data_IF_272214728718
#
_entry.id   IF_272214728718
#
_cell.length_a   1.000
_cell.length_b   1.000
_cell.length_c   1.000
_cell.angle_alpha   90.00
_cell.angle_beta   90.00
_cell.angle_gamma   90.00
#
_symmetry.space_group_name_H-M   'P 1'
#
loop_
_entity.id
_entity.type
_entity.pdbx_description
1 polymer ?
#
# COMPACT_ATOMS: atom_id res chain seq x y z
N UNK A 1 25.18 15.29 19.09
CA UNK A 1 24.71 14.15 18.74
C UNK A 1 23.27 14.04 17.95
N UNK A 2 24.10 13.58 16.67
CA UNK A 2 22.67 13.55 15.75
C UNK A 2 21.95 12.57 16.11
N UNK A 3 20.29 12.91 16.17
CA UNK A 3 19.22 11.94 16.36
C UNK A 3 19.47 10.78 15.16
N UNK A 4 19.80 9.51 15.19
CA UNK A 4 19.44 8.50 14.39
C UNK A 4 17.90 8.38 13.98
N UNK A 5 17.61 9.11 12.31
CA UNK A 5 16.49 8.69 12.02
C UNK A 5 15.76 7.41 12.95
N UNK A 6 14.99 6.80 13.92
CA UNK A 6 14.22 5.88 14.11
C UNK A 6 13.60 5.26 12.83
N UNK A 7 14.72 3.97 12.39
CA UNK A 7 13.95 3.45 11.38
C UNK A 7 12.75 2.74 11.72
N UNK A 8 11.51 2.80 11.41
CA UNK A 8 10.25 2.66 10.98
C UNK A 8 10.57 1.45 10.31
N UNK A 9 10.59 0.51 10.98
CA UNK A 9 10.61 -0.92 10.17
C UNK A 9 9.22 -1.27 9.37
N UNK A 10 8.82 -0.93 8.26
CA UNK A 10 7.78 -1.15 7.89
C UNK A 10 7.53 -2.34 7.52
N UNK A 11 6.68 -3.14 7.83
CA UNK A 11 6.67 -4.69 8.02
C UNK A 11 5.40 -4.89 6.84
N UNK A 12 5.51 -6.07 5.95
CA UNK A 12 4.42 -5.84 4.75
C UNK A 12 2.84 -6.22 5.58
N UNK A 13 2.72 -6.27 6.87
CA UNK A 13 1.24 -6.02 7.07
C UNK A 13 1.12 -4.43 7.41
N UNK A 14 1.88 -3.56 7.07
CA UNK A 14 2.01 -2.35 6.86
C UNK A 14 1.29 -1.49 5.63
N UNK A 15 1.90 -2.69 4.56
CA UNK A 15 1.54 -2.26 3.02
C UNK A 15 -0.21 -2.27 2.80
N UNK A 16 -0.66 -0.53 2.37
CA UNK A 16 -1.75 -0.56 1.97
C UNK A 16 -1.69 -1.31 0.30
N UNK A 17 -2.86 -1.96 0.42
CA UNK A 17 -2.69 -2.22 -1.37
C UNK A 17 -3.17 -1.46 -1.86
N UNK A 18 -3.29 -1.63 -3.26
CA UNK A 18 -4.12 -0.32 -4.16
C UNK A 18 -5.56 -0.77 -4.79
N UNK A 19 -6.24 -0.28 -5.18
CA UNK A 19 -7.39 -0.39 -5.91
C UNK A 19 -7.25 -0.55 -7.40
N UNK A 20 -7.10 -2.08 -7.69
CA UNK A 20 -6.91 -2.14 -9.20
C UNK A 20 -7.53 -1.30 -10.69
N UNK A 21 -9.32 -0.69 -9.95
CA UNK A 21 -9.43 -0.06 -10.53
C UNK A 21 -9.37 1.56 -10.67
N UNK A 22 -9.09 2.27 -9.66
CA UNK A 22 -8.68 3.76 -9.73
C UNK A 22 -7.44 4.08 -8.82
N UNK A 23 -6.61 2.93 -8.67
CA UNK A 23 -4.89 3.28 -8.09
C UNK A 23 -5.22 3.39 -6.47
N UNK A 24 -6.22 3.78 -6.09
CA UNK A 24 -6.13 4.50 -4.61
C UNK A 24 -6.09 3.16 -3.89
N UNK A 25 -5.28 3.85 -2.58
CA UNK A 25 -5.17 2.87 -1.42
C UNK A 25 -6.41 2.66 -1.02
N UNK A 26 -6.10 1.03 -0.73
CA UNK A 26 -7.54 0.30 0.33
C UNK A 26 -6.77 -0.08 1.74
N UNK A 27 -7.65 0.85 2.49
CA UNK A 27 -7.52 0.75 4.03
C UNK A 27 -7.72 -0.13 4.77
N UNK A 28 -7.11 -0.87 5.31
CA UNK A 28 -7.10 -2.24 5.99
C UNK A 28 -8.28 -2.19 7.33
N UNK A 29 -8.68 -1.08 7.84
CA UNK A 29 -9.62 -1.22 8.78
C UNK A 29 -10.89 -0.82 7.94
N UNK A 30 -11.00 -0.44 6.71
CA UNK A 30 -12.37 -0.97 6.05
C UNK A 30 -12.48 -2.34 5.53
N UNK A 31 -11.43 -3.01 5.25
CA UNK A 31 -11.95 -4.80 4.79
C UNK A 31 -13.07 -5.09 5.27
N UNK A 32 -13.60 -5.34 5.04
CA UNK A 32 -14.94 -6.16 4.81
C UNK A 32 -14.20 -7.83 4.63
N UNK A 33 -14.18 -7.83 6.56
CA UNK A 33 -14.42 -9.55 6.75
C UNK A 33 -13.09 -10.38 5.99
N UNK A 34 -12.01 -9.54 5.67
CA UNK A 34 -10.96 -10.46 4.90
C UNK A 34 -11.44 -10.93 3.23
N UNK A 35 -12.74 -10.63 2.92
CA UNK A 35 -13.13 -10.69 1.63
C UNK A 35 -12.86 -9.89 0.56
N UNK A 36 -12.30 -8.84 1.09
CA UNK A 36 -11.98 -7.78 0.51
C UNK A 36 -12.10 -6.58 1.06
N UNK A 37 -12.25 -5.00 -0.20
CA UNK A 37 -12.60 -3.81 0.70
C UNK A 37 -13.41 -3.05 -0.53
N UNK A 38 -14.38 -2.50 0.19
CA UNK A 38 -14.92 -1.52 -0.41
C UNK A 38 -14.30 0.08 -0.40
N UNK A 39 -13.82 -0.44 -1.87
CA UNK A 39 -12.82 0.94 -2.37
C UNK A 39 -13.73 2.22 -2.39
N UNK A 40 -13.13 3.43 -2.18
CA UNK A 40 -13.89 4.95 -2.42
C UNK A 40 -14.25 5.30 -3.79
N UNK A 41 -14.26 4.96 -4.54
CA UNK A 41 -14.43 4.75 -5.94
C UNK A 41 -16.04 4.72 -6.30
N UNK A 42 -16.73 3.34 -5.15
CA UNK A 42 -17.61 2.60 -5.14
C UNK A 42 -17.54 1.38 -5.36
N UNK A 43 -16.24 0.61 -5.72
CA UNK A 43 -16.36 -0.52 -6.40
C UNK A 43 -15.97 -1.81 -5.16
N UNK A 44 -16.25 -2.59 -5.11
CA UNK A 44 -15.85 -3.82 -4.46
C UNK A 44 -14.69 -4.43 -4.57
N UNK A 45 -13.04 -4.34 -3.86
CA UNK A 45 -12.41 -4.73 -4.71
C UNK A 45 -12.14 -6.38 -3.83
N UNK A 46 -12.10 -7.42 -4.64
CA UNK A 46 -11.73 -8.75 -3.40
C UNK A 46 -10.35 -8.75 -3.12
N UNK A 47 -10.00 -9.92 -2.33
CA UNK A 47 -8.89 -9.82 -1.53
C UNK A 47 -7.75 -10.32 -2.91
N UNK A 48 -7.99 -10.93 -2.91
CA UNK A 48 -7.11 -11.30 -4.35
C UNK A 48 -7.13 -10.46 -5.49
N UNK A 49 -7.54 -9.39 -5.58
CA UNK A 49 -7.64 -8.93 -6.83
C UNK A 49 -6.86 -7.40 -6.44
N UNK A 50 -6.59 -7.12 -5.12
CA UNK A 50 -5.71 -6.19 -4.59
C UNK A 50 -4.21 -6.21 -4.92
N UNK A 51 -3.82 -4.65 -5.55
CA UNK A 51 -2.30 -4.64 -6.00
C UNK A 51 -1.81 -4.50 -4.67
N UNK A 52 -0.46 -5.06 -4.50
CA UNK A 52 0.51 -4.88 -3.81
C UNK A 52 1.40 -3.77 -4.46
N UNK A 53 1.46 -2.16 -4.29
CA UNK A 53 2.39 -1.61 -4.93
C UNK A 53 3.85 -1.85 -4.97
N UNK A 54 4.84 -2.49 -4.50
CA UNK A 54 5.68 -3.38 -4.10
C UNK A 54 6.00 -4.80 -4.54
N UNK A 55 5.05 -5.52 -4.70
CA UNK A 55 4.89 -6.56 -5.86
C UNK A 55 6.13 -6.17 -7.24
N UNK A 56 6.96 -7.43 -7.66
CA UNK A 56 8.05 -7.26 -8.07
C UNK A 56 9.03 -6.20 -8.21
N UNK A 57 8.88 -5.08 -7.30
CA UNK A 57 9.84 -4.57 -7.16
C UNK A 57 11.20 -5.08 -6.18
N UNK A 58 12.00 -4.71 -6.80
CA UNK A 58 13.72 -5.30 -6.16
C UNK A 58 13.77 -4.95 -4.70
N UNK A 59 13.46 -3.58 -5.02
CA UNK A 59 13.82 -2.52 -3.47
C UNK A 59 12.51 -2.78 -2.53
N UNK A 60 11.78 -4.11 -2.64
CA UNK A 60 10.63 -4.27 -2.31
C UNK A 60 10.03 -3.08 -1.60
N UNK A 61 9.68 -2.71 -0.02
CA UNK A 61 9.17 -2.23 0.60
C UNK A 61 9.66 -0.52 0.70
N UNK A 62 11.15 -0.60 0.30
CA UNK A 62 12.16 0.88 0.27
C UNK A 62 12.35 1.18 -1.59
N UNK A 63 10.84 0.55 -1.82
CA UNK A 63 10.43 1.16 -3.68
C UNK A 63 10.00 2.68 -3.43
N UNK A 64 11.40 3.47 -4.14
CA UNK A 64 10.62 4.78 -4.02
C UNK A 64 10.49 5.20 -6.15
N UNK A 65 10.77 3.73 -6.54
CA UNK A 65 10.31 3.93 -8.09
C UNK A 65 9.27 4.65 -8.15
N UNK A 66 8.60 5.70 -8.56
CA UNK A 66 7.50 6.92 -8.97
C UNK A 66 7.45 7.64 -8.56
N UNK A 67 8.02 7.81 -6.90
CA UNK A 67 8.08 9.05 -5.94
C UNK A 67 8.73 10.05 -6.18
N UNK A 68 7.50 11.50 -7.17
CA UNK A 68 8.21 12.19 -7.65
C UNK A 68 8.93 13.24 -6.52
N UNK A 69 10.36 13.46 -6.46
CA UNK A 69 11.05 14.17 -5.72
C UNK A 69 10.50 15.68 -5.57
N UNK A 70 9.63 15.94 -5.38
CA UNK A 70 9.39 17.61 -5.41
C UNK A 70 10.86 18.25 -4.84
N UNK A 71 11.14 19.02 -6.34
CA UNK A 71 12.82 19.57 -5.57
C UNK A 71 12.13 21.11 -5.81
#
# INVERSE_FOLDING_TARGET
MGKNPKKTSITRDDIKPLCPVCGRELDKAKAADSSGWNCKCGEFIPARLSINPFEGCTHGLNCNCGRERRR
#
